data_IF_903260269008
#
_entry.id   IF_903260269008
#
_cell.length_a   1.000
_cell.length_b   1.000
_cell.length_c   1.000
_cell.angle_alpha   90.00
_cell.angle_beta   90.00
_cell.angle_gamma   90.00
#
_symmetry.space_group_name_H-M   'P 1'
#
loop_
_entity.id
_entity.type
_entity.pdbx_description
1 polymer ?
#
# COMPACT_ATOMS: atom_id res chain seq x y z
N UNK A 1 5.27 -23.11 -33.53
CA UNK A 1 5.06 -21.42 -34.16
C UNK A 1 4.45 -21.52 -32.11
N UNK A 2 5.13 -20.78 -31.22
CA UNK A 2 5.07 -19.71 -30.22
C UNK A 2 3.98 -18.70 -30.68
N UNK A 3 2.60 -19.05 -30.03
CA UNK A 3 2.12 -17.32 -29.76
C UNK A 3 2.61 -16.46 -28.74
N UNK A 4 3.06 -15.04 -29.05
CA UNK A 4 3.12 -14.14 -28.17
C UNK A 4 2.19 -13.99 -27.17
N UNK A 5 2.21 -13.35 -25.93
CA UNK A 5 1.00 -12.60 -24.95
C UNK A 5 0.38 -11.69 -25.71
N UNK A 6 -0.33 -11.93 -25.74
CA UNK A 6 -1.47 -10.91 -26.17
C UNK A 6 -1.10 -9.13 -25.41
N UNK A 7 -0.68 -8.15 -25.91
CA UNK A 7 -0.53 -7.27 -25.13
C UNK A 7 -2.14 -6.75 -24.45
N UNK A 8 -2.27 -6.43 -23.18
CA UNK A 8 -3.26 -5.93 -22.60
C UNK A 8 -3.29 -4.55 -22.94
N UNK A 9 -4.45 -3.80 -23.62
CA UNK A 9 -4.26 -2.38 -23.83
C UNK A 9 -5.01 -1.69 -22.11
N UNK A 10 -4.29 -1.21 -21.72
CA UNK A 10 -4.49 -0.33 -20.26
C UNK A 10 -5.63 0.51 -20.34
N UNK A 11 -6.63 0.84 -20.33
CA UNK A 11 -7.55 2.00 -20.68
C UNK A 11 -6.75 3.12 -19.66
N UNK A 12 -6.40 4.05 -21.00
CA UNK A 12 -5.66 5.29 -20.69
C UNK A 12 -6.75 5.91 -20.53
N UNK A 13 -6.94 6.41 -18.47
CA UNK A 13 -7.72 6.92 -18.01
C UNK A 13 -7.97 8.62 -18.35
N UNK A 14 -9.01 9.23 -18.82
CA UNK A 14 -9.21 10.52 -19.31
C UNK A 14 -9.32 11.22 -18.16
N UNK A 15 -8.39 11.91 -17.83
CA UNK A 15 -8.09 12.87 -16.97
C UNK A 15 -8.57 14.01 -17.38
N UNK A 16 -10.39 13.99 -17.06
CA UNK A 16 -10.86 15.55 -17.71
C UNK A 16 -10.42 16.06 -16.37
N UNK A 17 -9.72 17.55 -16.96
CA UNK A 17 -8.91 18.59 -15.92
C UNK A 17 -9.83 19.01 -15.08
N UNK A 18 -10.26 18.30 -13.98
CA UNK A 18 -10.69 19.30 -12.82
C UNK A 18 -9.29 19.32 -11.78
N UNK A 19 -9.50 20.65 -11.47
CA UNK A 19 -8.84 20.84 -10.30
C UNK A 19 -8.85 19.95 -9.41
N UNK A 20 -8.65 18.71 -8.96
CA UNK A 20 -8.78 17.95 -7.80
C UNK A 20 -8.16 18.93 -7.33
N UNK A 21 -8.17 18.87 -5.58
CA UNK A 21 -7.47 19.43 -4.92
C UNK A 21 -6.14 18.90 -4.28
N UNK A 22 -5.55 19.44 -3.99
CA UNK A 22 -4.24 18.26 -3.63
C UNK A 22 -4.49 17.65 -2.31
N UNK A 23 -5.25 16.32 -2.70
CA UNK A 23 -4.99 15.18 -1.22
C UNK A 23 -4.40 14.52 -0.96
N UNK A 24 -3.72 14.04 0.42
CA UNK A 24 -2.66 13.97 0.66
C UNK A 24 -2.60 12.06 0.13
N UNK A 25 -1.49 12.00 -0.33
CA UNK A 25 -1.57 10.37 -0.87
C UNK A 25 -1.49 9.30 0.57
N UNK A 26 -1.69 7.82 0.39
CA UNK A 26 -1.73 7.14 1.26
C UNK A 26 -1.32 6.09 1.02
N UNK A 27 -0.40 5.26 2.07
CA UNK A 27 0.42 4.44 1.50
C UNK A 27 -0.18 3.14 2.16
N UNK A 28 -0.97 2.37 1.92
CA UNK A 28 -1.36 1.10 1.76
C UNK A 28 -0.71 0.01 2.16
N UNK A 29 -1.04 -1.02 3.22
CA UNK A 29 -0.22 -2.61 3.33
C UNK A 29 -1.88 -3.46 3.03
N UNK A 30 -1.75 -4.37 1.90
CA UNK A 30 -2.43 -5.54 1.78
C UNK A 30 -2.10 -6.89 2.26
N UNK A 31 -3.11 -6.96 2.86
CA UNK A 31 -2.90 -8.92 3.60
C UNK A 31 -2.54 -9.60 2.30
N UNK A 32 -1.64 -10.43 2.75
CA UNK A 32 -1.62 -11.44 1.90
C UNK A 32 -1.12 -12.82 2.99
N UNK A 33 -1.46 -14.38 2.29
CA UNK A 33 -1.17 -15.40 2.89
C UNK A 33 0.09 -16.24 2.94
N UNK A 34 1.18 -15.48 2.96
CA UNK A 34 2.35 -16.13 2.73
C UNK A 34 3.41 -15.16 3.90
N UNK A 35 3.31 -13.67 4.06
CA UNK A 35 3.75 -13.12 5.26
C UNK A 35 3.27 -13.68 6.32
N UNK A 36 4.01 -13.97 7.62
CA UNK A 36 3.95 -14.12 9.04
C UNK A 36 3.32 -12.82 9.95
N UNK A 37 2.35 -12.80 10.37
CA UNK A 37 1.83 -11.55 11.19
C UNK A 37 3.29 -11.47 11.92
N UNK A 38 4.01 -11.84 12.55
CA UNK A 38 5.54 -11.21 13.33
C UNK A 38 5.99 -10.44 12.48
N UNK A 39 6.18 -10.81 11.60
CA UNK A 39 7.09 -10.23 9.84
C UNK A 39 6.25 -8.95 9.62
N UNK A 40 5.39 -9.06 9.43
CA UNK A 40 4.56 -7.60 8.94
C UNK A 40 4.75 -6.58 10.14
N UNK A 41 4.28 -6.80 11.71
CA UNK A 41 4.80 -5.98 12.71
C UNK A 41 5.66 -5.99 12.82
N UNK A 42 6.99 -6.71 12.63
CA UNK A 42 8.60 -5.88 12.57
C UNK A 42 8.95 -5.17 11.38
N UNK A 43 8.30 -5.42 10.09
CA UNK A 43 8.14 -4.72 8.74
C UNK A 43 7.91 -3.16 9.57
N UNK A 44 6.64 -2.80 10.37
CA UNK A 44 6.14 -1.63 10.80
C UNK A 44 6.96 -1.08 11.59
N UNK A 45 8.09 -1.49 12.77
CA UNK A 45 8.73 -1.00 13.36
C UNK A 45 10.06 -0.56 12.71
N UNK A 46 10.37 -1.52 11.29
CA UNK A 46 11.80 -1.28 11.34
C UNK A 46 12.00 -0.15 9.78
N UNK A 47 10.82 -0.42 9.56
CA UNK A 47 10.46 0.66 8.17
C UNK A 47 9.69 1.74 8.64
N UNK A 48 8.64 1.82 8.75
CA UNK A 48 7.62 3.15 9.54
C UNK A 48 8.39 3.67 11.04
N UNK A 49 8.87 2.99 11.96
CA UNK A 49 9.16 3.05 12.91
C UNK A 49 8.55 3.65 14.04
N UNK A 50 7.20 2.35 13.59
CA UNK A 50 6.20 2.38 14.74
C UNK A 50 6.91 1.73 15.65
N UNK A 51 5.72 2.14 17.23
CA UNK A 51 6.33 1.77 18.56
C UNK A 51 5.59 0.05 18.15
N UNK A 52 5.80 -0.78 18.96
CA UNK A 52 5.48 -2.28 18.72
C UNK A 52 3.81 -2.65 19.40
N UNK A 53 3.51 -1.55 19.79
CA UNK A 53 1.97 -1.76 20.01
C UNK A 53 1.18 -1.42 18.66
N UNK A 54 1.63 -0.09 18.67
CA UNK A 54 1.05 -0.01 17.15
C UNK A 54 1.42 -0.73 16.06
N UNK A 55 2.56 -1.09 15.94
CA UNK A 55 2.93 -2.26 14.69
C UNK A 55 2.77 -3.31 15.19
N UNK A 56 1.78 -3.95 15.38
CA UNK A 56 0.89 -4.80 16.32
C UNK A 56 -0.52 -4.95 16.09
N UNK A 57 -1.45 -3.84 16.42
CA UNK A 57 -2.42 -2.94 16.15
C UNK A 57 -2.88 -2.82 14.21
N UNK A 58 -1.92 -2.32 13.64
CA UNK A 58 -1.46 -2.30 12.05
C UNK A 58 -1.74 -3.78 11.81
N UNK A 59 -0.71 -4.56 12.00
CA UNK A 59 -0.71 -5.87 11.42
C UNK A 59 -1.94 -6.89 11.72
N UNK A 60 -2.57 -6.52 13.06
CA UNK A 60 -3.76 -7.16 12.91
C UNK A 60 -5.38 -6.70 12.55
N UNK A 61 -4.81 -5.41 11.71
CA UNK A 61 -5.71 -4.74 10.68
C UNK A 61 -5.41 -5.36 9.95
N UNK A 62 -4.35 -5.43 9.09
CA UNK A 62 -4.12 -6.20 7.70
C UNK A 62 -4.79 -7.41 7.71
N UNK A 63 -4.64 -8.40 8.66
CA UNK A 63 -5.05 -9.24 8.72
C UNK A 63 -6.46 -9.69 8.47
N UNK A 64 -6.87 -8.81 9.78
CA UNK A 64 -8.49 -8.69 9.70
C UNK A 64 -9.44 -8.21 8.59
N UNK A 65 -8.57 -6.86 8.00
CA UNK A 65 -10.10 -6.04 6.92
C UNK A 65 -9.05 -6.50 5.48
N UNK A 66 -8.10 -6.98 5.41
CA UNK A 66 -7.49 -7.53 4.05
C UNK A 66 -6.58 -6.49 4.02
N UNK A 67 -6.49 -4.86 4.57
CA UNK A 67 -5.61 -4.06 4.64
C UNK A 67 -5.96 -3.16 5.53
N UNK A 68 -4.64 -2.01 5.75
CA UNK A 68 -4.47 -0.89 6.34
C UNK A 68 -3.74 0.59 6.01
N UNK A 69 -4.22 1.53 6.03
CA UNK A 69 -2.90 2.72 6.24
C UNK A 69 -2.28 2.53 6.96
N UNK A 70 -0.84 2.78 6.39
CA UNK A 70 0.38 3.06 7.22
C UNK A 70 1.09 3.89 7.03
N UNK A 71 0.63 5.32 6.24
CA UNK A 71 1.12 6.56 6.10
C UNK A 71 0.30 7.32 5.53
N UNK A 72 0.53 8.32 5.41
CA UNK A 72 -0.02 9.63 4.70
C UNK A 72 0.30 10.87 4.28
N UNK A 73 0.95 11.63 3.27
CA UNK A 73 1.16 12.82 3.15
C UNK A 73 1.40 13.16 1.42
N UNK A 74 2.71 13.99 1.21
CA UNK A 74 2.84 14.02 -0.11
C UNK A 74 3.06 13.08 -0.95
N UNK A 75 3.46 12.82 -2.36
CA UNK A 75 3.65 11.42 -3.17
C UNK A 75 4.89 11.29 -3.19
N UNK A 76 5.87 12.28 -2.93
CA UNK A 76 7.24 12.11 -2.78
C UNK A 76 7.71 11.39 -1.23
N UNK A 77 6.86 11.35 -0.63
CA UNK A 77 6.83 10.87 0.92
C UNK A 77 6.51 9.28 0.52
N UNK A 78 5.01 9.60 0.03
CA UNK A 78 4.45 8.17 -0.25
C UNK A 78 4.96 6.76 -0.96
N UNK A 79 5.98 7.31 -1.97
CA UNK A 79 6.67 6.83 -2.63
C UNK A 79 8.11 6.15 -2.25
N UNK A 80 8.47 6.66 -1.04
CA UNK A 80 10.05 6.51 0.28
C UNK A 80 9.57 5.28 1.01
N UNK A 81 8.19 5.78 2.09
CA UNK A 81 7.37 4.64 2.72
C UNK A 81 6.90 3.76 2.10
#
# INVERSE_FOLDING_TARGET
MAIAPAEVERPETLITSSVLPDLPWITIVWNDPVNLMSYVAFVFQRHFGYAKEKAEELMLQVHNDGKAVVSSGTREEMERD
#
